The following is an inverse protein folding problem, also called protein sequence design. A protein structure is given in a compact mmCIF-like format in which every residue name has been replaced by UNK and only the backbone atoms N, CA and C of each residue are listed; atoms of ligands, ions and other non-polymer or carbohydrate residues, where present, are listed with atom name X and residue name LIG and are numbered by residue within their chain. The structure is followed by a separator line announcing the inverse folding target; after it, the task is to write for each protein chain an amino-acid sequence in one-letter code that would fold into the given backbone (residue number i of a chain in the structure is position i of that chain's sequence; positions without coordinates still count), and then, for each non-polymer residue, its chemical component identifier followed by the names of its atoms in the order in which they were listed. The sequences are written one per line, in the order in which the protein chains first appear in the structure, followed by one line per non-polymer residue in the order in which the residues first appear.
data_IF_480989462602
#
_entry.id   IF_480989462602
#
_cell.length_a   1.000
_cell.length_b   1.000
_cell.length_c   1.000
_cell.angle_alpha   90.00
_cell.angle_beta   90.00
_cell.angle_gamma   90.00
#
_symmetry.space_group_name_H-M   'P 1'
#
loop_
_entity.id
_entity.type
_entity.pdbx_description
1 polymer ?
#
# COMPACT_ATOMS: atom_id res chain seq x y z
N UNK A 1 -22.46 7.35 -2.01
CA UNK A 1 -22.29 7.20 -1.13
C UNK A 1 -21.06 7.12 -0.69
N UNK A 2 -20.73 7.98 0.23
CA UNK A 2 -18.62 7.93 0.91
C UNK A 2 -18.62 6.85 1.47
N UNK A 3 -17.54 6.41 1.21
CA UNK A 3 -16.68 5.39 2.34
C UNK A 3 -16.67 6.36 3.55
N UNK A 4 -17.58 6.48 4.50
CA UNK A 4 -16.66 6.76 5.68
C UNK A 4 -15.87 6.13 6.59
N UNK A 5 -14.60 6.77 6.26
CA UNK A 5 -13.51 6.46 6.64
C UNK A 5 -13.58 7.11 7.80
N UNK A 6 -14.55 6.97 8.77
CA UNK A 6 -15.07 7.70 10.51
C UNK A 6 -14.07 7.57 11.23
N UNK A 7 -13.47 6.06 11.08
CA UNK A 7 -12.38 5.55 12.77
C UNK A 7 -10.83 5.64 12.26
N UNK A 8 -10.29 5.80 11.00
CA UNK A 8 -9.31 5.03 10.40
C UNK A 8 -8.46 6.47 11.18
N UNK A 9 -7.82 5.94 12.02
CA UNK A 9 -6.74 7.30 12.44
C UNK A 9 -4.94 6.81 11.96
N UNK A 10 -5.07 7.13 10.50
CA UNK A 10 -4.40 6.89 9.64
C UNK A 10 -2.69 7.18 10.14
N UNK A 11 -2.55 8.26 11.36
CA UNK A 11 -1.14 8.35 11.58
C UNK A 11 -0.95 7.51 12.81
N UNK A 12 -1.75 6.93 13.31
CA UNK A 12 -1.50 6.08 14.61
C UNK A 12 -1.42 4.94 13.84
N UNK A 13 -2.00 4.45 12.94
CA UNK A 13 -1.72 3.35 12.34
C UNK A 13 -0.23 3.37 11.29
N UNK A 14 0.30 4.10 10.83
CA UNK A 14 1.61 4.43 10.32
C UNK A 14 2.45 4.29 11.45
N UNK A 15 2.24 5.02 12.53
CA UNK A 15 3.26 5.17 13.49
C UNK A 15 3.26 3.57 14.00
N UNK A 16 2.33 2.72 14.59
CA UNK A 16 2.23 1.53 15.12
C UNK A 16 3.04 0.67 13.82
N UNK A 17 2.98 0.45 12.81
CA UNK A 17 3.84 0.17 11.66
C UNK A 17 5.39 0.50 12.06
N UNK A 18 6.02 1.73 11.90
CA UNK A 18 7.24 2.65 11.49
C UNK A 18 7.63 1.70 12.59
N UNK A 19 6.87 1.97 14.49
CA UNK A 19 7.53 1.90 15.59
C UNK A 19 7.78 0.32 15.49
N UNK A 20 6.92 -0.97 14.84
CA UNK A 20 7.22 -2.03 15.04
C UNK A 20 8.89 -2.65 14.06
N UNK A 21 8.41 -1.61 13.22
CA UNK A 21 9.72 -2.11 11.76
C UNK A 21 10.73 -1.88 12.06
N UNK A 22 11.13 -1.02 13.73
CA UNK A 22 12.92 -0.95 14.45
C UNK A 22 13.23 -1.83 14.73
N UNK A 23 12.56 -3.00 14.62
CA UNK A 23 12.82 -4.25 15.39
C UNK A 23 13.41 -4.96 14.32
N UNK A 24 13.35 -4.81 12.97
CA UNK A 24 14.44 -5.43 12.13
C UNK A 24 15.24 -4.76 11.64
N UNK A 25 17.01 -5.24 11.88
CA UNK A 25 18.06 -4.30 11.64
C UNK A 25 18.03 -4.40 10.33
N UNK A 26 17.71 -4.82 9.11
CA UNK A 26 17.73 -5.08 7.97
C UNK A 26 16.76 -4.01 7.28
N UNK A 27 15.63 -3.56 8.46
CA UNK A 27 14.74 -2.83 7.15
C UNK A 27 14.67 -0.85 7.52
N UNK A 28 14.89 -0.13 6.35
CA UNK A 28 15.16 1.56 6.61
C UNK A 28 13.44 1.53 6.36
N UNK A 29 12.62 2.19 7.30
CA UNK A 29 11.71 2.43 6.77
C UNK A 29 11.14 4.04 5.95
N UNK A 30 12.75 4.94 6.48
CA UNK A 30 12.72 6.31 5.65
C UNK A 30 13.31 5.80 4.04
N UNK A 31 14.17 4.64 3.72
CA UNK A 31 14.23 4.42 2.31
C UNK A 31 12.84 3.82 1.77
N UNK A 32 13.08 4.59 0.30
CA UNK A 32 11.74 4.21 -0.71
C UNK A 32 11.76 2.72 -1.37
N UNK A 33 13.13 2.44 -1.44
CA UNK A 33 13.55 0.98 -2.04
C UNK A 33 13.49 0.05 -0.99
N UNK A 34 12.38 -0.67 -0.68
CA UNK A 34 12.68 -1.83 0.36
C UNK A 34 13.55 -3.36 -0.30
N UNK A 35 13.61 -3.69 -1.86
CA UNK A 35 14.60 -4.39 -1.79
C UNK A 35 13.56 -4.57 -3.83
N UNK A 36 14.28 -4.73 -4.47
CA UNK A 36 14.12 -5.53 -6.01
C UNK A 36 12.79 -5.03 -6.57
N UNK A 37 12.06 -5.58 -6.13
CA UNK A 37 10.72 -5.63 -6.08
C UNK A 37 9.86 -4.84 -5.65
N UNK A 38 10.06 -4.22 -4.48
CA UNK A 38 8.92 -3.61 -3.63
C UNK A 38 9.56 -2.02 -3.39
N UNK A 39 9.28 -1.43 -4.35
CA UNK A 39 10.12 0.24 -5.26
C UNK A 39 8.87 1.21 -4.94
N UNK A 40 8.79 1.86 -4.00
CA UNK A 40 7.50 3.28 -4.01
C UNK A 40 7.55 4.06 -5.06
N UNK A 41 7.50 3.59 -6.26
CA UNK A 41 7.22 4.40 -7.28
C UNK A 41 5.78 4.76 -7.15
N UNK A 42 5.52 6.02 -8.00
CA UNK A 42 4.27 6.26 -9.01
C UNK A 42 4.10 5.38 -10.05
N UNK A 43 2.25 5.51 -10.35
CA UNK A 43 2.29 4.91 -11.63
C UNK A 43 2.51 5.38 -12.77
N UNK A 44 3.69 5.25 -13.45
CA UNK A 44 3.50 5.60 -14.59
C UNK A 44 2.81 5.39 -15.81
N UNK A 45 1.87 5.78 -15.98
CA UNK A 45 0.91 5.93 -17.17
C UNK A 45 1.77 5.97 -18.24
N UNK A 46 2.47 6.93 -18.55
CA UNK A 46 3.51 6.87 -19.47
C UNK A 46 4.45 5.74 -20.40
N UNK A 47 4.59 4.88 -20.36
CA UNK A 47 5.74 3.89 -20.36
C UNK A 47 6.70 4.09 -21.43
N UNK A 48 7.49 5.45 -21.70
CA UNK A 48 8.65 5.78 -22.15
C UNK A 48 9.61 5.47 -20.90
N UNK A 49 10.63 4.68 -21.42
CA UNK A 49 11.49 4.15 -20.57
C UNK A 49 12.49 4.73 -19.95
N UNK A 50 12.57 6.24 -20.27
CA UNK A 50 13.14 7.34 -19.93
C UNK A 50 12.92 7.92 -19.15
N UNK A 51 11.90 8.16 -18.49
CA UNK A 51 11.13 9.17 -17.16
C UNK A 51 11.74 8.89 -15.91
N UNK A 52 12.61 10.02 -15.48
CA UNK A 52 12.54 9.96 -14.27
C UNK A 52 11.71 9.70 -13.39
N UNK A 53 11.93 8.05 -12.59
CA UNK A 53 10.90 7.50 -11.84
C UNK A 53 10.60 8.46 -10.61
N UNK A 54 9.25 8.66 -10.05
CA UNK A 54 9.25 9.45 -9.15
C UNK A 54 8.53 8.55 -7.95
N UNK A 55 8.91 9.03 -6.70
CA UNK A 55 8.45 8.06 -5.79
C UNK A 55 7.14 8.47 -5.56
N UNK A 56 5.67 7.44 -5.10
CA UNK A 56 4.72 7.89 -4.23
C UNK A 56 4.37 9.42 -3.34
N UNK A 57 3.52 10.18 -3.66
CA UNK A 57 3.58 11.47 -3.27
C UNK A 57 3.78 11.04 -1.97
N UNK A 58 4.57 12.43 -1.19
CA UNK A 58 4.84 12.61 0.68
C UNK A 58 3.59 12.02 1.06
N UNK A 59 2.01 12.83 0.51
CA UNK A 59 0.56 12.50 1.36
C UNK A 59 0.50 10.81 1.45
N UNK A 60 1.06 10.06 0.46
CA UNK A 60 0.56 8.57 0.28
C UNK A 60 1.52 7.08 0.89
N UNK A 61 2.58 7.97 0.78
CA UNK A 61 4.01 6.69 0.73
C UNK A 61 3.79 6.41 2.15
N UNK A 62 3.88 6.92 3.06
CA UNK A 62 4.00 6.21 4.39
C UNK A 62 3.01 5.40 4.33
N UNK A 63 1.30 5.56 4.34
CA UNK A 63 0.66 4.26 4.35
C UNK A 63 0.69 3.31 3.51
N UNK A 64 1.28 3.64 2.55
CA UNK A 64 1.43 2.41 1.24
C UNK A 64 2.76 1.63 2.24
N UNK A 65 3.95 2.43 2.84
CA UNK A 65 4.25 1.17 3.65
C UNK A 65 4.13 0.46 4.74
N UNK A 66 2.97 1.17 5.52
CA UNK A 66 2.51 0.46 6.54
C UNK A 66 1.82 -0.43 6.23
N UNK A 67 0.65 -0.57 5.04
CA UNK A 67 0.07 -1.29 4.38
C UNK A 67 0.86 -2.76 3.59
N UNK A 68 1.70 -2.71 3.39
CA UNK A 68 2.51 -3.33 2.71
C UNK A 68 3.61 -4.39 4.24
N UNK A 69 3.91 -3.27 5.36
CA UNK A 69 3.94 -4.08 6.05
C UNK A 69 3.24 -4.84 7.34
N UNK A 70 2.04 -4.48 7.18
CA UNK A 70 1.32 -5.04 7.80
C UNK A 70 0.74 -5.76 7.15
N UNK A 71 0.28 -6.16 5.49
CA UNK A 71 -0.08 -7.75 5.16
C UNK A 71 0.90 -8.29 4.46
N UNK A 72 2.50 -8.06 4.80
CA UNK A 72 2.89 -8.55 3.78
C UNK A 72 4.39 -9.05 4.94
N UNK A 73 4.38 -8.50 6.08
CA UNK A 73 5.32 -9.12 7.13
C UNK A 73 5.23 -10.48 7.05
N UNK A 74 4.57 -11.54 6.68
CA UNK A 74 4.66 -13.10 6.56
C UNK A 74 4.93 -13.58 5.64
N UNK A 75 4.91 -12.43 4.67
CA UNK A 75 5.30 -12.98 3.08
C UNK A 75 5.54 -11.82 2.20
N UNK A 76 7.06 -11.53 2.03
CA UNK A 76 7.21 -10.10 1.46
C UNK A 76 7.23 -10.51 -0.11
N UNK A 77 6.97 -11.91 -0.55
CA UNK A 77 6.78 -12.03 -2.23
C UNK A 77 5.65 -11.48 -2.57
N UNK A 78 4.16 -11.32 -1.61
CA UNK A 78 2.76 -10.70 -2.16
C UNK A 78 2.93 -9.30 -2.16
N UNK A 79 4.06 -8.01 -1.24
CA UNK A 79 4.00 -6.95 -1.38
C UNK A 79 3.84 -6.87 -2.93
N UNK A 80 4.83 -6.98 -3.77
CA UNK A 80 4.69 -7.01 -5.16
C UNK A 80 3.29 -6.51 -5.96
N UNK A 81 2.16 -7.26 -5.53
CA UNK A 81 1.11 -7.19 -6.18
C UNK A 81 0.41 -5.94 -5.29
N UNK A 82 0.45 -6.35 -3.70
CA UNK A 82 0.05 -4.93 -2.83
C UNK A 82 0.89 -3.39 -4.05
N UNK A 83 2.13 -3.25 -3.75
CA UNK A 83 2.50 -1.90 -4.46
C UNK A 83 1.84 -1.73 -5.73
N UNK A 84 1.46 -2.39 -6.74
CA UNK A 84 1.04 -1.95 -7.79
C UNK A 84 -0.53 -1.42 -7.30
N UNK A 85 -1.30 -2.75 -6.86
CA UNK A 85 -2.73 -1.94 -5.85
C UNK A 85 -2.99 -0.71 -5.30
N UNK A 86 -1.77 -0.04 -4.92
CA UNK A 86 -1.25 1.05 -3.80
C UNK A 86 -1.18 2.18 -4.68
N UNK A 87 -0.37 1.68 -5.98
CA UNK A 87 0.01 2.86 -7.23
C UNK A 87 -1.19 3.37 -7.76
N UNK A 88 -2.50 2.13 -8.08
CA UNK A 88 -3.71 2.66 -8.54
C UNK A 88 -4.33 3.42 -7.51
N UNK A 89 -4.29 3.26 -6.67
CA UNK A 89 -5.50 4.12 -5.67
C UNK A 89 -4.92 5.01 -5.66
N UNK A 90 -3.44 5.59 -5.22
CA UNK A 90 -3.00 6.87 -5.35
C UNK A 90 -3.05 7.43 -6.81
N UNK A 91 -2.60 6.75 -7.87
CA UNK A 91 -3.06 7.61 -9.22
C UNK A 91 -4.67 7.96 -9.10
N UNK A 92 -5.47 7.25 -8.86
CA UNK A 92 -7.26 7.61 -8.87
C UNK A 92 -6.78 8.88 -8.06
N UNK A 93 -6.84 8.99 -6.57
CA UNK A 93 -6.79 10.05 -5.43
C UNK A 93 -6.34 11.41 -6.53
N UNK A 94 -4.96 11.05 -7.13
CA UNK A 94 -4.64 12.89 -7.85
C UNK A 94 -5.53 12.88 -9.06
N UNK A 95 -5.81 11.90 -9.82
CA UNK A 95 -6.88 12.51 -10.67
C UNK A 95 -7.82 13.19 -10.25
N UNK A 96 -8.56 12.39 -9.22
CA UNK A 96 -10.02 13.19 -9.03
C UNK A 96 -9.91 14.65 -7.81
N UNK A 97 -9.10 14.14 -7.07
CA UNK A 97 -8.31 15.45 -6.20
C UNK A 97 -7.42 16.14 -6.07
N UNK A 98 -6.56 16.30 -7.35
CA UNK A 98 -5.39 16.70 -7.37
C UNK A 98 -4.64 16.50 -6.17
N UNK A 99 -4.52 15.58 -5.34
CA UNK A 99 -4.24 14.92 -3.88
C UNK A 99 -3.82 13.72 -4.15
N UNK A 100 -3.25 13.22 -2.81
CA UNK A 100 -3.05 11.25 -2.65
C UNK A 100 -3.08 11.83 -1.07
N UNK A 101 -4.56 12.06 -0.78
CA UNK A 101 -4.90 11.36 0.94
C UNK A 101 -5.53 10.41 0.71
N UNK A 102 -5.06 9.37 1.36
CA UNK A 102 -5.89 8.31 1.50
C UNK A 102 -7.31 8.73 2.20
N UNK A 103 -7.42 9.36 3.10
CA UNK A 103 -8.75 9.55 3.58
C UNK A 103 -9.63 9.86 2.80
N UNK A 104 -8.80 10.70 1.58
CA UNK A 104 -10.26 11.41 0.57
C UNK A 104 -10.83 9.75 -0.23
N UNK A 105 -10.77 8.94 -0.30
CA UNK A 105 -10.63 8.03 -1.08
C UNK A 105 -12.72 7.57 -0.82
N UNK A 106 -12.91 7.32 -1.95
CA UNK A 106 -14.44 7.15 -2.56
C UNK A 106 -14.85 5.97 -2.87
N UNK A 107 -16.03 5.91 -3.42
CA UNK A 107 -16.56 4.51 -4.42
C UNK A 107 -16.17 4.98 -5.61
N UNK A 108 -16.19 6.10 -6.00
CA UNK A 108 -15.69 7.00 -7.45
C UNK A 108 -14.32 6.59 -7.70
N UNK A 109 -13.38 7.30 -6.98
CA UNK A 109 -11.97 6.55 -7.06
C UNK A 109 -11.60 5.41 -7.13
N UNK A 110 -12.35 4.07 -6.11
CA UNK A 110 -11.79 3.13 -6.38
C UNK A 110 -12.74 2.39 -7.66
N UNK A 111 -13.74 2.97 -8.12
CA UNK A 111 -14.06 2.78 -9.39
C UNK A 111 -12.91 3.15 -10.77
N UNK A 112 -12.64 4.26 -10.82
CA UNK A 112 -11.60 4.71 -11.20
C UNK A 112 -10.43 4.02 -11.24
N UNK A 113 -9.64 3.62 -10.08
CA UNK A 113 -8.85 2.80 -10.18
C UNK A 113 -8.78 1.25 -10.37
N UNK A 114 -9.72 0.65 -10.47
CA UNK A 114 -10.29 -0.14 -11.49
C UNK A 114 -10.16 -0.03 -12.75
N UNK A 115 -10.56 0.80 -13.41
CA UNK A 115 -10.45 1.15 -14.68
C UNK A 115 -9.21 1.37 -14.91
N UNK A 116 -8.75 1.73 -14.27
CA UNK A 116 -7.14 2.10 -14.70
C UNK A 116 -6.23 0.18 -14.61
N UNK A 117 -6.83 -0.13 -13.90
CA UNK A 117 -5.99 -1.97 -13.95
C UNK A 117 -6.46 -2.60 -14.65
N UNK A 118 -7.96 -2.15 -15.65
CA UNK A 118 -8.13 -3.20 -16.69
C UNK A 118 -7.68 -2.56 -17.73
N UNK A 119 -7.49 -1.39 -18.04
CA UNK A 119 -6.80 -0.46 -19.40
C UNK A 119 -4.88 -0.87 -18.95
N UNK A 120 -4.59 -1.29 -18.22
CA UNK A 120 -2.92 -1.27 -17.87
C UNK A 120 -2.52 -2.85 -18.18
N UNK A 121 -3.41 -3.98 -17.37
CA UNK A 121 -3.20 -5.06 -17.09
C UNK A 121 -4.21 -6.45 -17.87
N UNK A 122 -3.62 -7.58 -17.95
CA UNK A 122 -4.56 -8.53 -18.39
C UNK A 122 -5.52 -8.75 -17.49
N UNK A 123 -6.60 -9.58 -17.70
CA UNK A 123 -8.01 -9.48 -17.08
C UNK A 123 -7.77 -10.31 -15.66
N UNK A 124 -6.38 -11.00 -15.82
CA UNK A 124 -6.44 -12.04 -14.84
C UNK A 124 -5.64 -11.33 -13.60
N UNK A 125 -4.77 -10.51 -13.88
CA UNK A 125 -3.88 -9.42 -13.24
C UNK A 125 -4.72 -8.32 -12.81
N UNK A 126 -5.41 -7.69 -13.46
CA UNK A 126 -6.42 -6.26 -13.26
C UNK A 126 -7.32 -6.71 -11.94
N UNK A 127 -7.41 -8.15 -12.15
CA UNK A 127 -8.60 -8.70 -11.12
C UNK A 127 -7.97 -8.94 -9.83
N UNK A 128 -6.64 -9.33 -9.92
CA UNK A 128 -6.06 -9.95 -8.70
C UNK A 128 -5.70 -8.54 -8.22
N UNK A 129 -5.44 -7.64 -8.87
CA UNK A 129 -4.94 -6.01 -8.22
C UNK A 129 -6.42 -5.65 -7.30
N UNK A 130 -7.54 -5.64 -8.16
CA UNK A 130 -9.03 -5.50 -7.73
C UNK A 130 -8.87 -6.00 -6.35
N UNK A 131 -8.93 -7.40 -6.24
CA UNK A 131 -8.94 -8.19 -5.19
C UNK A 131 -8.11 -7.18 -3.95
N UNK A 132 -6.66 -6.73 -3.96
CA UNK A 132 -5.88 -6.72 -3.52
C UNK A 132 -6.27 -4.90 -2.86
N UNK A 133 -6.77 -4.43 -3.83
CA UNK A 133 -7.27 -3.06 -3.07
C UNK A 133 -8.70 -3.46 -2.21
N UNK A 134 -9.67 -3.78 -2.69
CA UNK A 134 -10.74 -4.20 -1.45
C UNK A 134 -10.31 -4.94 -0.12
N UNK A 135 -9.00 -5.66 0.01
CA UNK A 135 -8.51 -6.27 1.39
C UNK A 135 -7.97 -4.95 1.96
N UNK A 136 -6.90 -4.34 0.90
CA UNK A 136 -6.49 -2.49 1.24
C UNK A 136 -7.28 -1.89 2.08
N UNK A 137 -8.54 -1.77 1.36
CA UNK A 137 -9.68 -0.61 1.93
C UNK A 137 -10.43 -1.50 3.38
N UNK A 138 -10.48 -2.66 3.48
CA UNK A 138 -10.68 -3.37 4.64
C UNK A 138 -10.16 -3.17 5.42
N UNK A 139 -8.51 -3.39 5.28
CA UNK A 139 -7.77 -2.82 6.33
C UNK A 139 -8.11 -1.31 6.72
N UNK A 140 -7.63 -0.81 6.04
CA UNK A 140 -7.86 0.67 6.46
C UNK A 140 -9.79 0.92 7.17
N UNK A 141 -10.55 0.67 6.89
CA UNK A 141 -11.99 0.46 7.21
C UNK A 141 -12.22 -0.48 9.21
N UNK A 142 -11.64 -1.38 8.99
CA UNK A 142 -11.49 -2.12 10.31
C UNK A 142 -11.60 -1.90 11.46
N UNK A 143 -11.97 -1.34 12.59
CA UNK A 143 -11.54 -1.82 13.51
C UNK A 143 -10.47 -2.43 14.73
N UNK A 144 -10.40 -3.56 13.90
CA UNK A 144 -9.49 -4.72 14.59
C UNK A 144 -8.50 -4.38 15.11
N UNK A 145 -8.35 -4.26 16.89
CA UNK A 145 -7.26 -3.91 17.54
C UNK A 145 -5.99 -5.01 17.09
N UNK A 146 -4.70 -4.40 16.87
CA UNK A 146 -3.56 -4.60 16.26
C UNK A 146 -2.66 -5.14 16.83
N UNK A 147 -3.04 -5.54 18.44
CA UNK A 147 -2.14 -5.65 19.39
C UNK A 147 -0.94 -7.42 19.16
N UNK A 148 -1.87 -8.08 18.63
CA UNK A 148 -1.45 -10.13 18.66
C UNK A 148 -0.55 -10.33 17.55
N UNK A 149 -0.54 -9.68 16.00
CA UNK A 149 0.44 -9.80 15.30
C UNK A 149 1.68 -9.87 15.35
N UNK A 150 1.96 -8.85 16.47
CA UNK A 150 3.82 -8.33 15.91
C UNK A 150 4.53 -9.40 17.27
N UNK A 151 4.07 -10.12 18.07
CA UNK A 151 4.47 -10.73 19.14
C UNK A 151 5.14 -11.95 18.80
N UNK A 152 3.93 -13.02 17.13
CA UNK A 152 4.43 -14.16 16.59
C UNK A 152 5.35 -13.85 15.64
N UNK A 153 5.65 -13.04 15.48
CA UNK A 153 6.88 -12.52 14.32
C UNK A 153 8.05 -12.63 15.06
N UNK A 154 8.34 -12.27 16.24
CA UNK A 154 9.50 -12.99 17.32
C UNK A 154 9.65 -14.09 17.45
N UNK A 155 9.39 -15.07 17.06
CA UNK A 155 9.48 -16.76 17.13
C UNK A 155 9.57 -16.99 15.50
N UNK A 156 9.79 -16.30 14.38
CA UNK A 156 9.75 -17.02 13.34
C UNK A 156 11.44 -16.65 12.82
N UNK A 157 11.75 -15.23 13.27
CA UNK A 157 13.40 -14.85 12.68
C UNK A 157 14.26 -15.33 13.10
N UNK A 158 14.00 -16.05 14.06
CA UNK A 158 14.95 -17.07 14.70
C UNK A 158 15.34 -18.72 13.98
N UNK A 159 14.59 -18.84 12.66
CA UNK A 159 15.04 -20.07 12.19
C UNK A 159 15.13 -19.64 10.63
N UNK A 160 15.51 -18.72 10.28
CA UNK A 160 15.88 -18.03 8.81
C UNK A 160 17.50 -17.66 8.85
N UNK A 161 17.82 -18.02 10.46
CA UNK A 161 19.51 -17.27 9.91
C UNK A 161 19.85 -18.56 10.00
#
# INVERSE_FOLDING_TARGET
MNIEILEFNRDKFINECKIASNSLEEFSWDNNKWSSYLLFYELNLNQKKTTNKKYLSKEFINIAKAVIFHECLDNPNKGKNYIVSLRLIESSLRTHYKKANICMLTYRTLEYAQVLAFKRYSNNKASNHCNNMLKIIRLLVSKKNNRSKYEVFRLLFQRIL
#
